data_IF_097968407490
#
_entry.id   IF_097968407490
#
_cell.length_a   1.000
_cell.length_b   1.000
_cell.length_c   1.000
_cell.angle_alpha   90.00
_cell.angle_beta   90.00
_cell.angle_gamma   90.00
#
_symmetry.space_group_name_H-M   'P 1'
#
loop_
_entity.id
_entity.type
_entity.pdbx_description
1 polymer ?
#
# COMPACT_ATOMS: atom_id res chain seq x y z
N UNK A 1 20.67 -16.97 9.64
CA UNK A 1 19.74 -18.01 9.71
C UNK A 1 18.22 -18.20 11.16
N UNK A 2 17.20 -18.55 10.38
CA UNK A 2 16.08 -18.40 11.49
C UNK A 2 16.73 -19.19 12.79
N UNK A 3 16.36 -18.66 14.06
CA UNK A 3 16.36 -19.10 15.51
C UNK A 3 15.52 -20.43 15.51
N UNK A 4 14.02 -20.04 15.29
CA UNK A 4 13.34 -21.21 15.47
C UNK A 4 12.04 -21.40 13.78
N UNK A 5 12.60 -21.13 12.65
CA UNK A 5 11.92 -21.30 11.33
C UNK A 5 11.09 -20.60 11.08
N UNK A 6 11.24 -19.23 12.04
CA UNK A 6 10.37 -17.88 11.38
C UNK A 6 11.07 -16.91 11.35
N UNK A 7 10.20 -15.80 11.00
CA UNK A 7 10.81 -14.48 10.42
C UNK A 7 11.00 -13.76 11.59
N UNK A 8 12.28 -12.91 11.34
CA UNK A 8 12.74 -11.61 12.77
C UNK A 8 11.46 -10.80 13.24
N UNK A 9 10.55 -10.40 12.15
CA UNK A 9 9.31 -9.45 12.49
C UNK A 9 8.30 -10.50 13.44
N UNK A 10 8.12 -11.74 13.43
CA UNK A 10 7.32 -12.95 14.09
C UNK A 10 7.94 -13.11 15.32
N UNK A 11 9.54 -13.35 15.37
CA UNK A 11 10.05 -13.85 16.72
C UNK A 11 10.50 -12.51 17.47
N UNK A 12 10.31 -11.44 17.16
CA UNK A 12 10.48 -9.97 18.07
C UNK A 12 9.42 -10.24 18.92
N UNK A 13 10.23 -9.59 20.21
CA UNK A 13 8.97 -9.14 21.25
C UNK A 13 9.19 -7.71 21.61
N UNK A 14 8.16 -6.98 21.10
CA UNK A 14 8.20 -5.48 21.41
C UNK A 14 7.60 -5.16 22.69
N UNK A 15 8.28 -5.08 24.00
CA UNK A 15 7.36 -4.50 25.36
C UNK A 15 7.40 -3.29 25.35
N UNK A 16 6.38 -2.58 25.61
CA UNK A 16 6.30 -1.38 26.15
C UNK A 16 7.16 -0.55 27.58
N UNK A 17 7.70 0.77 27.20
CA UNK A 17 8.09 1.59 28.19
C UNK A 17 7.40 1.84 28.94
N UNK A 18 6.42 2.21 28.25
CA UNK A 18 5.17 2.97 29.40
C UNK A 18 3.84 2.26 29.56
N UNK A 19 2.71 2.57 30.37
CA UNK A 19 1.56 1.74 30.23
C UNK A 19 0.66 2.55 28.61
N UNK A 20 0.00 2.11 28.02
CA UNK A 20 -0.53 3.13 26.95
C UNK A 20 -1.77 3.47 27.41
N UNK A 21 -1.77 4.59 26.76
CA UNK A 21 -1.55 5.29 24.89
C UNK A 21 -0.55 5.73 24.96
N UNK A 22 0.75 5.79 26.41
CA UNK A 22 1.74 6.93 26.22
C UNK A 22 2.92 6.55 25.13
N UNK A 23 3.62 5.16 24.88
CA UNK A 23 4.37 4.76 23.82
C UNK A 23 3.73 5.29 22.59
N UNK A 24 2.13 4.78 22.47
CA UNK A 24 1.64 5.42 20.82
C UNK A 24 2.09 6.60 20.44
N UNK A 25 1.74 7.79 21.28
CA UNK A 25 1.70 8.85 21.27
C UNK A 25 3.07 9.54 21.36
N UNK A 26 3.86 9.32 22.20
CA UNK A 26 5.33 9.14 21.91
C UNK A 26 5.94 8.54 20.39
N UNK A 27 5.36 7.39 19.88
CA UNK A 27 6.10 6.89 18.25
C UNK A 27 5.32 7.96 17.28
N UNK A 28 3.94 8.45 17.51
CA UNK A 28 3.42 9.03 16.45
C UNK A 28 3.88 10.83 16.41
N UNK A 29 4.01 11.15 17.80
CA UNK A 29 4.78 12.61 17.28
C UNK A 29 6.52 12.90 17.09
N UNK A 30 7.02 11.30 17.53
CA UNK A 30 8.39 11.08 16.82
C UNK A 30 8.50 10.88 15.33
N UNK A 31 7.96 10.00 14.48
CA UNK A 31 7.32 9.76 13.17
C UNK A 31 6.96 10.59 12.64
N UNK A 32 6.24 11.91 13.21
CA UNK A 32 5.65 13.05 12.49
C UNK A 32 6.37 13.97 12.38
N UNK A 33 7.45 13.95 13.23
CA UNK A 33 8.43 15.15 12.89
C UNK A 33 9.17 14.53 11.75
N UNK A 34 9.79 13.40 11.92
CA UNK A 34 10.49 12.99 10.98
C UNK A 34 9.88 12.81 9.47
N UNK A 35 8.55 12.96 9.74
CA UNK A 35 7.38 13.04 8.60
C UNK A 35 8.05 14.60 7.87
N UNK A 36 7.44 15.47 8.68
CA UNK A 36 7.28 16.87 8.23
C UNK A 36 9.03 17.52 7.93
N UNK A 37 9.94 16.60 8.79
CA UNK A 37 11.35 17.23 8.60
C UNK A 37 11.77 16.57 6.75
N UNK A 38 11.76 15.49 6.86
CA UNK A 38 11.55 14.84 5.24
C UNK A 38 10.54 14.90 4.04
N UNK A 39 9.94 15.33 4.81
CA UNK A 39 8.57 15.99 3.92
C UNK A 39 9.24 17.21 3.15
N UNK A 40 9.58 18.28 3.92
CA UNK A 40 10.27 19.80 3.58
C UNK A 40 10.97 19.58 3.03
N UNK A 41 12.28 18.56 3.05
CA UNK A 41 13.40 18.43 2.30
C UNK A 41 13.32 18.12 0.73
N UNK A 42 12.17 16.82 0.93
CA UNK A 42 12.38 16.43 -0.25
C UNK A 42 11.17 16.82 -0.90
N UNK A 43 9.62 16.87 -0.30
CA UNK A 43 8.74 17.07 -1.25
C UNK A 43 7.84 17.84 -1.52
N UNK A 44 7.77 19.19 -0.60
CA UNK A 44 7.08 20.18 -0.48
C UNK A 44 7.17 21.07 -1.15
N UNK A 45 6.75 21.32 -2.20
CA UNK A 45 6.83 22.34 -3.28
C UNK A 45 7.79 23.56 -2.97
N UNK A 46 7.50 24.21 -1.40
CA UNK A 46 8.15 25.12 -0.94
C UNK A 46 10.02 24.81 -0.15
N UNK A 47 9.81 23.40 -0.44
CA UNK A 47 11.19 22.63 0.34
C UNK A 47 12.36 23.03 -0.58
N UNK A 48 13.24 22.02 -0.23
CA UNK A 48 14.50 22.34 -0.40
C UNK A 48 14.75 21.55 -2.53
N UNK A 49 14.35 20.04 -2.71
CA UNK A 49 14.27 19.22 -3.77
C UNK A 49 13.31 19.26 -4.35
N UNK A 50 11.95 19.58 -3.94
CA UNK A 50 10.72 20.17 -4.59
C UNK A 50 10.34 19.05 -5.40
N UNK A 51 10.44 17.54 -5.05
CA UNK A 51 10.31 16.53 -6.00
C UNK A 51 8.59 16.16 -6.23
N UNK A 52 7.71 17.48 -5.70
CA UNK A 52 6.23 17.00 -5.64
C UNK A 52 5.95 17.11 -7.20
N UNK A 53 6.16 17.50 -7.85
CA UNK A 53 6.18 17.73 -9.46
C UNK A 53 7.20 18.31 -10.03
N UNK A 54 7.93 17.67 -11.17
CA UNK A 54 6.90 16.70 -11.92
C UNK A 54 7.24 15.00 -10.47
N UNK A 55 6.32 14.32 -11.11
CA UNK A 55 6.19 12.84 -10.32
C UNK A 55 7.21 12.24 -9.78
N UNK A 56 8.24 12.62 -9.53
CA UNK A 56 9.79 12.39 -9.27
C UNK A 56 9.67 12.07 -8.23
N UNK A 57 8.96 12.87 -7.05
CA UNK A 57 9.15 12.77 -5.53
C UNK A 57 8.00 11.16 -5.15
N UNK A 58 6.88 11.34 -6.60
CA UNK A 58 5.99 10.52 -6.25
C UNK A 58 6.50 8.76 -6.57
N UNK A 59 7.54 8.63 -7.37
CA UNK A 59 8.33 7.61 -7.86
C UNK A 59 8.83 6.88 -6.77
N UNK A 60 9.91 8.26 -6.20
CA UNK A 60 10.70 7.26 -5.35
C UNK A 60 9.64 7.08 -4.03
N UNK A 61 8.80 7.45 -3.59
CA UNK A 61 7.77 7.38 -2.13
C UNK A 61 7.82 5.73 -2.16
N UNK A 62 6.64 5.63 -3.77
CA UNK A 62 6.49 4.32 -3.86
C UNK A 62 7.03 3.53 -4.45
N UNK A 63 8.74 3.58 -4.79
CA UNK A 63 9.31 2.50 -4.76
C UNK A 63 10.33 2.16 -3.32
N UNK A 64 10.41 3.14 -3.02
CA UNK A 64 10.61 3.01 -1.14
C UNK A 64 10.07 1.81 -0.77
N UNK A 65 8.55 2.21 -0.29
CA UNK A 65 7.84 1.20 0.04
C UNK A 65 8.31 -0.14 -0.43
N UNK A 66 8.20 -0.39 -1.73
CA UNK A 66 8.38 -1.68 -2.38
C UNK A 66 9.80 -2.15 -2.01
N UNK A 67 11.03 -1.47 -1.70
CA UNK A 67 12.38 -1.99 -1.31
C UNK A 67 12.24 -2.38 0.17
N UNK A 68 11.30 -1.29 0.76
CA UNK A 68 11.17 -2.02 2.05
C UNK A 68 10.59 -3.49 2.10
N UNK A 69 9.58 -3.45 1.61
CA UNK A 69 8.83 -4.56 1.78
C UNK A 69 9.56 -6.08 1.14
N UNK A 70 10.63 -5.77 0.13
CA UNK A 70 11.24 -6.53 -0.34
C UNK A 70 12.48 -6.85 0.66
N UNK A 71 12.81 -6.09 1.46
CA UNK A 71 14.06 -5.96 2.48
C UNK A 71 13.45 -6.94 3.13
N UNK A 72 12.32 -7.12 3.78
CA UNK A 72 11.43 -7.39 5.56
C UNK A 72 11.25 -8.88 4.81
N UNK A 73 10.42 -8.51 3.45
CA UNK A 73 9.37 -10.34 3.39
C UNK A 73 9.56 -10.67 2.25
N UNK A 74 10.65 -10.68 1.57
CA UNK A 74 11.09 -11.47 0.88
C UNK A 74 12.66 -11.99 1.48
N UNK A 75 13.10 -10.88 1.75
CA UNK A 75 14.94 -11.52 2.07
C UNK A 75 15.15 -10.99 3.36
N UNK A 76 13.81 -11.26 4.30
CA UNK A 76 14.34 -11.20 5.71
C UNK A 76 15.42 -10.65 6.14
N UNK A 77 15.65 -10.11 5.93
CA UNK A 77 16.67 -8.90 6.33
C UNK A 77 17.99 -9.68 5.64
N UNK A 78 18.31 -10.38 4.97
CA UNK A 78 19.42 -10.37 4.58
C UNK A 78 20.26 -9.62 3.66
N UNK A 79 21.54 -9.31 3.96
CA UNK A 79 22.84 -10.24 4.46
C UNK A 79 23.11 -10.09 5.71
N UNK A 80 21.87 -9.45 6.59
CA UNK A 80 22.44 -8.84 7.89
C UNK A 80 22.20 -10.36 8.87
N UNK A 81 22.98 -10.34 9.53
CA UNK A 81 23.42 -11.57 10.28
C UNK A 81 22.04 -11.43 11.60
N UNK A 82 21.17 -12.08 12.00
CA UNK A 82 20.11 -12.44 13.09
C UNK A 82 20.70 -11.52 14.16
N UNK A 83 22.10 -12.05 14.87
CA UNK A 83 22.32 -11.73 15.93
C UNK A 83 22.74 -10.28 16.16
N UNK A 84 22.97 -9.55 14.79
CA UNK A 84 23.59 -7.91 14.87
C UNK A 84 21.62 -7.06 15.05
N UNK A 85 21.01 -7.45 13.76
CA UNK A 85 19.14 -7.18 14.22
C UNK A 85 19.13 -7.38 16.08
N UNK A 86 19.43 -8.28 16.90
CA UNK A 86 19.08 -8.24 17.97
C UNK A 86 19.74 -7.61 19.22
N UNK A 87 20.76 -7.53 18.67
CA UNK A 87 22.14 -7.00 19.26
C UNK A 87 22.29 -5.20 19.50
N UNK A 88 22.06 -4.77 18.14
CA UNK A 88 22.43 -3.43 17.50
C UNK A 88 20.55 -2.33 17.92
N UNK A 89 21.19 -1.25 18.23
CA UNK A 89 20.62 -0.50 19.33
C UNK A 89 19.67 -0.01 17.71
N UNK A 90 18.15 0.27 18.35
CA UNK A 90 17.27 0.37 17.18
C UNK A 90 17.56 1.64 16.43
N UNK A 91 18.26 3.05 16.71
CA UNK A 91 18.61 4.14 15.95
C UNK A 91 19.79 3.51 14.91
N UNK A 92 20.39 3.04 15.28
CA UNK A 92 21.97 2.18 14.31
C UNK A 92 21.00 0.84 13.61
N UNK A 93 20.45 0.59 13.58
CA UNK A 93 19.77 -0.02 12.55
C UNK A 93 18.56 0.74 11.79
N UNK A 94 18.36 1.63 12.09
CA UNK A 94 17.54 2.45 11.48
C UNK A 94 18.11 3.17 10.15
N UNK A 95 19.49 3.67 10.78
CA UNK A 95 20.16 4.34 9.82
C UNK A 95 20.40 3.71 8.97
N UNK A 96 21.36 2.02 9.61
CA UNK A 96 22.04 1.62 7.97
C UNK A 96 20.92 1.09 7.69
N UNK A 97 19.57 0.21 7.59
CA UNK A 97 18.70 -0.35 7.14
C UNK A 97 17.96 0.17 6.43
N UNK A 98 17.54 2.25 6.38
CA UNK A 98 16.77 2.95 5.73
C UNK A 98 18.38 3.65 4.85
N UNK A 99 19.42 3.65 5.06
CA UNK A 99 20.47 3.92 3.92
C UNK A 99 21.01 2.54 3.03
N UNK A 100 20.86 1.57 3.47
CA UNK A 100 20.76 -0.09 2.10
C UNK A 100 19.66 0.30 1.37
N UNK A 101 18.13 0.51 1.95
CA UNK A 101 17.26 0.81 1.45
C UNK A 101 17.41 1.89 -0.16
N UNK A 102 17.67 3.02 0.59
CA UNK A 102 18.20 4.12 -0.41
C UNK A 102 18.54 3.62 -1.21
N UNK A 103 20.14 3.30 -1.18
CA UNK A 103 20.97 2.61 -1.96
C UNK A 103 20.17 1.51 -3.15
N UNK A 104 19.39 0.28 -2.36
CA UNK A 104 18.47 -0.11 -3.50
C UNK A 104 17.77 0.36 -4.20
N UNK A 105 16.69 1.62 -3.65
CA UNK A 105 16.22 1.41 -4.31
C UNK A 105 16.84 3.09 -5.43
N UNK A 106 18.13 3.38 -5.73
CA UNK A 106 18.78 4.17 -6.32
C UNK A 106 19.36 3.30 -7.61
N UNK A 107 19.98 2.07 -7.13
CA UNK A 107 20.03 1.21 -8.36
C UNK A 107 19.23 0.96 -9.00
N UNK A 108 17.99 0.49 -8.43
CA UNK A 108 16.61 0.22 -9.23
C UNK A 108 16.41 1.34 -9.77
N UNK A 109 15.91 2.67 -9.79
CA UNK A 109 15.80 3.61 -10.40
C UNK A 109 16.57 3.89 -11.92
N UNK A 110 18.00 4.24 -11.33
CA UNK A 110 18.34 5.08 -12.18
C UNK A 110 19.84 3.54 -13.16
N UNK A 111 20.11 2.27 -12.42
CA UNK A 111 20.83 1.58 -12.89
C UNK A 111 19.33 0.49 -13.61
N UNK A 112 18.50 0.25 -13.02
CA UNK A 112 17.57 -0.67 -14.15
C UNK A 112 16.82 -0.34 -14.58
N UNK A 113 16.05 0.68 -14.24
CA UNK A 113 14.41 1.28 -14.84
C UNK A 113 15.70 2.37 -16.26
N UNK A 114 15.92 3.47 -15.44
CA UNK A 114 16.82 4.41 -16.60
C UNK A 114 17.63 3.79 -17.49
N UNK A 115 18.79 3.34 -16.81
CA UNK A 115 19.89 2.45 -17.47
C UNK A 115 19.56 1.72 -18.25
N UNK A 116 19.07 0.30 -17.69
CA UNK A 116 18.78 -0.81 -18.63
C UNK A 116 18.16 -0.53 -19.21
N UNK A 117 16.62 -0.59 -18.92
CA UNK A 117 15.42 -0.33 -19.62
C UNK A 117 14.92 0.65 -20.55
N UNK A 118 15.38 1.58 -20.20
CA UNK A 118 15.07 3.00 -20.71
C UNK A 118 16.03 3.25 -21.72
N UNK A 119 17.10 2.98 -21.54
CA UNK A 119 18.05 3.23 -22.99
C UNK A 119 17.97 1.72 -23.70
N UNK A 120 18.03 0.88 -23.16
CA UNK A 120 18.36 -0.56 -24.26
C UNK A 120 16.79 -1.07 -24.64
N UNK A 121 15.84 -0.56 -23.70
CA UNK A 121 14.53 -1.68 -24.55
C UNK A 121 13.30 -0.36 -24.79
N UNK A 122 12.99 0.02 -23.65
CA UNK A 122 11.48 1.22 -23.55
C UNK A 122 11.96 2.27 -23.52
N UNK A 123 11.81 3.15 -24.43
CA UNK A 123 12.55 4.96 -24.13
C UNK A 123 11.50 5.47 -23.16
N UNK A 124 10.41 5.41 -22.77
CA UNK A 124 9.76 5.95 -21.79
C UNK A 124 10.00 5.98 -20.79
N UNK A 125 11.14 4.66 -20.16
CA UNK A 125 11.72 4.96 -18.51
C UNK A 125 12.48 5.81 -18.87
N UNK A 126 13.55 6.35 -19.38
CA UNK A 126 14.54 7.42 -19.74
C UNK A 126 14.07 8.53 -19.91
N UNK A 127 14.37 9.80 -19.17
CA UNK A 127 13.98 10.93 -19.51
C UNK A 127 14.81 11.83 -20.80
N UNK A 128 16.17 10.96 -20.62
CA UNK A 128 16.96 12.01 -21.91
C UNK A 128 16.81 11.01 -23.24
N UNK A 129 15.87 9.94 -22.82
CA UNK A 129 15.42 9.33 -24.32
C UNK A 129 14.33 9.65 -24.85
N UNK A 130 13.33 10.41 -23.85
CA UNK A 130 12.11 11.24 -24.56
C UNK A 130 12.92 12.31 -25.11
N UNK A 131 13.60 13.05 -24.09
CA UNK A 131 13.83 14.75 -24.72
C UNK A 131 14.38 14.49 -26.41
N UNK A 132 14.86 13.24 -26.71
CA UNK A 132 14.90 13.25 -28.24
C UNK A 132 14.01 13.53 -28.94
N UNK A 133 12.93 13.05 -28.34
CA UNK A 133 12.03 13.11 -29.14
C UNK A 133 10.88 14.51 -29.76
N UNK A 134 10.65 14.76 -31.07
CA UNK A 134 9.99 16.00 -31.58
C UNK A 134 8.88 16.69 -30.31
N UNK A 135 8.76 17.70 -29.64
CA UNK A 135 7.79 18.41 -28.72
C UNK A 135 7.56 17.84 -27.72
N UNK A 136 8.74 16.87 -27.10
CA UNK A 136 8.46 16.95 -25.82
C UNK A 136 10.42 17.64 -24.83
N UNK A 137 9.17 18.14 -23.82
CA UNK A 137 9.89 18.95 -22.89
C UNK A 137 10.64 18.32 -22.33
N UNK A 138 11.77 18.79 -21.62
CA UNK A 138 12.35 18.12 -20.81
C UNK A 138 11.51 18.18 -19.37
N UNK A 139 10.98 18.98 -18.68
CA UNK A 139 9.43 18.52 -17.92
C UNK A 139 8.17 17.40 -18.17
N UNK A 140 7.85 16.91 -19.20
CA UNK A 140 7.09 15.94 -19.93
C UNK A 140 7.75 14.88 -19.72
N UNK A 141 9.30 14.88 -20.47
CA UNK A 141 10.17 13.98 -20.29
C UNK A 141 9.84 13.38 -19.05
N UNK A 142 10.52 14.20 -18.00
CA UNK A 142 10.73 13.14 -16.75
C UNK A 142 9.79 13.13 -15.94
N UNK A 143 8.56 13.82 -16.45
CA UNK A 143 6.78 13.84 -15.89
C UNK A 143 6.48 11.97 -16.25
N UNK A 144 6.44 12.26 -17.75
CA UNK A 144 6.39 10.88 -18.47
C UNK A 144 6.98 9.43 -17.90
N UNK A 145 8.76 9.67 -17.58
CA UNK A 145 9.45 8.82 -16.90
C UNK A 145 9.32 8.18 -15.55
N UNK A 146 8.68 9.13 -14.93
CA UNK A 146 9.03 8.91 -13.42
C UNK A 146 7.09 8.24 -13.20
N UNK A 147 6.65 8.60 -14.36
CA UNK A 147 5.08 8.08 -14.00
C UNK A 147 5.36 6.69 -14.44
N UNK A 148 5.72 5.78 -15.93
CA UNK A 148 6.02 4.65 -16.32
C UNK A 148 6.78 3.48 -14.59
N UNK A 149 7.85 4.53 -14.60
CA UNK A 149 8.45 3.77 -13.22
C UNK A 149 7.51 4.13 -12.25
N UNK A 150 6.52 4.98 -12.02
CA UNK A 150 5.63 4.83 -10.61
C UNK A 150 4.31 3.62 -11.02
N UNK A 151 4.02 3.57 -12.17
CA UNK A 151 2.80 2.59 -12.79
C UNK A 151 3.33 1.27 -12.24
N UNK A 152 4.62 0.82 -12.75
CA UNK A 152 5.21 -0.13 -12.15
C UNK A 152 5.41 -0.85 -10.85
N UNK A 153 5.47 0.35 -9.91
CA UNK A 153 6.00 0.18 -8.78
C UNK A 153 4.30 0.10 -8.11
N UNK A 154 3.25 0.69 -8.43
CA UNK A 154 1.88 0.59 -8.09
C UNK A 154 1.77 -1.32 -8.49
N UNK A 155 1.95 -1.87 -9.66
CA UNK A 155 1.92 -3.35 -9.60
C UNK A 155 2.74 -4.46 -8.71
N UNK A 156 3.86 -3.86 -8.52
CA UNK A 156 5.15 -4.58 -7.59
C UNK A 156 4.59 -4.18 -6.28
N UNK A 157 4.03 -3.38 -5.92
CA UNK A 157 3.29 -2.73 -4.23
C UNK A 157 2.61 -3.83 -4.18
N UNK A 158 1.58 -5.08 -4.68
CA UNK A 158 0.72 -5.53 -4.14
C UNK A 158 1.09 -7.02 -4.48
N UNK A 159 1.48 -7.10 -5.70
CA UNK A 159 2.28 -8.28 -5.92
C UNK A 159 3.07 -8.97 -4.75
N UNK A 160 3.96 -8.56 -4.64
CA UNK A 160 5.36 -8.99 -3.90
C UNK A 160 4.82 -9.42 -2.70
N UNK A 161 4.04 -8.47 -1.54
CA UNK A 161 3.32 -8.81 -0.50
C UNK A 161 2.60 -9.78 0.06
N UNK A 162 1.28 -9.50 -1.73
CA UNK A 162 0.66 -11.03 -1.85
C UNK A 162 1.24 -12.19 -2.04
N UNK A 163 2.40 -12.08 -2.54
CA UNK A 163 2.73 -13.30 -2.76
C UNK A 163 3.28 -14.19 -1.07
N UNK A 164 3.43 -13.18 -0.21
CA UNK A 164 4.16 -13.58 0.88
C UNK A 164 2.64 -14.02 1.82
N UNK A 165 1.61 -13.04 2.00
CA UNK A 165 0.45 -12.92 2.39
C UNK A 165 -0.37 -13.88 2.25
N UNK A 166 -0.68 -14.19 0.79
CA UNK A 166 -1.82 -14.86 0.33
C UNK A 166 -1.15 -16.13 0.17
N UNK A 167 0.00 -16.55 -0.81
CA UNK A 167 0.46 -17.66 -1.25
C UNK A 167 1.36 -18.09 -0.23
N UNK A 168 2.01 -17.49 0.72
CA UNK A 168 2.66 -18.31 1.93
C UNK A 168 4.21 -18.95 1.49
N UNK A 169 4.85 -17.87 0.46
CA UNK A 169 6.26 -18.24 0.01
C UNK A 169 5.46 -19.33 -1.00
N UNK A 170 5.12 -19.88 -1.37
CA UNK A 170 4.94 -20.79 -2.31
C UNK A 170 5.34 -20.70 -3.66
N UNK A 171 6.25 -21.48 -4.50
CA UNK A 171 6.76 -22.86 -4.04
C UNK A 171 7.95 -23.10 -3.30
N UNK A 172 8.27 -22.16 -2.65
CA UNK A 172 10.06 -21.81 -2.36
C UNK A 172 9.93 -21.70 -0.38
N UNK A 173 8.88 -21.92 0.09
CA UNK A 173 8.98 -22.45 1.42
C UNK A 173 10.40 -23.05 1.95
N UNK A 174 10.55 -23.78 1.63
CA UNK A 174 11.86 -24.79 1.71
C UNK A 174 13.20 -24.06 1.46
N UNK A 175 13.36 -22.95 0.88
CA UNK A 175 14.67 -22.20 -0.22
C UNK A 175 15.03 -21.82 1.52
N UNK A 176 16.68 -21.46 1.43
CA UNK A 176 16.87 -20.87 2.14
C UNK A 176 17.34 -19.21 1.38
N UNK A 177 17.73 -18.17 2.30
CA UNK A 177 18.24 -17.35 1.75
C UNK A 177 19.72 -17.34 1.48
N UNK A 178 20.30 -16.31 0.08
CA UNK A 178 19.65 -15.31 -0.32
C UNK A 178 18.27 -15.93 -1.57
N UNK A 179 18.12 -17.54 -1.87
CA UNK A 179 17.69 -17.93 -2.55
C UNK A 179 16.60 -18.20 -2.70
N UNK A 180 15.48 -18.11 -2.04
CA UNK A 180 14.29 -17.46 -1.31
C UNK A 180 13.71 -16.25 -1.93
N UNK A 181 14.27 -15.30 -1.59
CA UNK A 181 13.61 -13.62 -1.83
C UNK A 181 14.40 -13.67 -3.39
N UNK A 182 15.27 -14.02 -3.80
CA UNK A 182 15.68 -13.63 -4.93
C UNK A 182 14.70 -14.13 -6.24
N UNK A 183 14.45 -16.00 -5.91
CA UNK A 183 13.23 -16.28 -6.45
C UNK A 183 11.89 -15.74 -7.15
N UNK A 184 11.34 -15.42 -5.58
CA UNK A 184 10.33 -14.69 -5.52
C UNK A 184 10.42 -13.64 -6.07
N UNK A 185 11.13 -12.43 -5.95
CA UNK A 185 11.82 -11.26 -6.73
C UNK A 185 11.56 -11.34 -7.99
N UNK A 186 11.98 -12.17 -8.21
CA UNK A 186 12.21 -12.70 -10.14
C UNK A 186 11.11 -13.19 -10.66
N UNK A 187 9.81 -13.92 -9.76
CA UNK A 187 8.95 -14.63 -10.52
C UNK A 187 8.35 -12.88 -10.54
N UNK A 188 7.99 -12.45 -9.17
CA UNK A 188 7.06 -11.38 -9.03
C UNK A 188 7.16 -10.24 -9.87
N UNK A 189 8.40 -10.21 -10.39
CA UNK A 189 8.62 -8.90 -11.17
C UNK A 189 8.22 -9.01 -12.61
N UNK A 190 8.87 -10.35 -12.99
CA UNK A 190 8.43 -11.32 -14.45
C UNK A 190 6.43 -10.88 -14.52
N UNK A 191 5.99 -11.29 -13.08
CA UNK A 191 4.41 -10.93 -13.69
C UNK A 191 3.81 -9.99 -13.30
N UNK A 192 4.73 -9.14 -12.44
CA UNK A 192 4.14 -7.51 -12.37
C UNK A 192 4.81 -6.49 -14.05
N UNK A 193 6.14 -7.41 -14.87
CA UNK A 193 6.16 -7.00 -15.86
C UNK A 193 4.76 -6.96 -17.21
N UNK A 194 4.44 -8.06 -17.07
CA UNK A 194 3.09 -9.18 -17.63
C UNK A 194 1.99 -7.58 -17.63
N UNK A 195 1.72 -7.90 -16.46
CA UNK A 195 0.30 -7.15 -15.83
C UNK A 195 0.78 -5.53 -16.47
N UNK A 196 2.10 -5.13 -16.06
CA UNK A 196 2.18 -3.73 -16.87
C UNK A 196 2.30 -3.66 -18.53
N UNK A 197 2.01 -4.75 -19.21
CA UNK A 197 2.11 -4.75 -20.44
C UNK A 197 0.37 -4.50 -20.99
N UNK A 198 -0.27 -5.48 -19.85
CA UNK A 198 -1.92 -5.20 -19.91
C UNK A 198 -2.39 -4.41 -19.48
N UNK A 199 -1.66 -3.06 -18.44
CA UNK A 199 -2.34 -2.30 -17.89
C UNK A 199 -1.98 -1.27 -18.11
N UNK A 200 -0.30 -1.03 -18.50
CA UNK A 200 -0.31 0.40 -18.30
C UNK A 200 0.42 0.70 -19.48
N UNK A 201 1.27 -0.37 -20.29
CA UNK A 201 1.68 0.69 -21.50
C UNK A 201 1.04 1.21 -22.27
N UNK A 202 -0.29 0.67 -22.54
CA UNK A 202 -1.59 1.27 -23.48
C UNK A 202 -1.22 2.22 -23.13
N UNK A 203 -1.42 3.06 -22.24
CA UNK A 203 -1.80 4.20 -21.38
C UNK A 203 -0.16 5.21 -21.88
N UNK A 204 1.25 4.33 -21.32
CA UNK A 204 1.99 5.04 -21.78
C UNK A 204 1.95 5.08 -23.69
N UNK A 205 1.92 4.65 -24.27
CA UNK A 205 1.91 4.48 -25.52
C UNK A 205 0.87 5.59 -26.78
N UNK A 206 -0.22 6.07 -25.62
CA UNK A 206 -0.86 7.40 -26.02
C UNK A 206 -0.82 8.52 -25.58
N UNK A 207 0.40 8.72 -24.74
CA UNK A 207 0.94 9.96 -24.56
C UNK A 207 1.71 10.95 -25.59
N UNK A 208 2.26 10.34 -26.31
CA UNK A 208 2.86 10.52 -27.59
C UNK A 208 2.47 10.68 -29.27
N UNK A 209 2.65 11.61 -29.84
CA UNK A 209 1.89 12.16 -31.10
C UNK A 209 3.16 11.89 -32.27
N UNK A 210 2.85 10.70 -33.18
CA UNK A 210 1.23 10.22 -33.18
C UNK A 210 1.29 8.75 -31.79
N UNK A 211 0.12 8.48 -31.72
CA UNK A 211 -0.10 7.27 -30.62
C UNK A 211 1.10 6.01 -31.08
N UNK A 212 1.08 5.37 -30.03
CA UNK A 212 2.63 3.89 -30.56
C UNK A 212 1.17 2.88 -31.06
N UNK A 213 0.78 3.03 -31.65
CA UNK A 213 -0.04 1.87 -32.30
C UNK A 213 0.26 0.60 -32.70
N UNK A 214 1.61 0.42 -33.05
CA UNK A 214 2.54 -1.04 -33.17
C UNK A 214 2.93 -1.30 -32.09
N UNK A 215 3.12 -0.67 -31.05
CA UNK A 215 3.71 -1.45 -29.82
C UNK A 215 2.78 -0.95 -28.37
N UNK A 216 1.21 -0.67 -28.78
CA UNK A 216 0.61 -0.74 -27.69
C UNK A 216 -0.68 -0.74 -28.43
N UNK A 217 -1.59 -1.09 -27.14
CA UNK A 217 -3.17 -1.34 -28.07
C UNK A 217 -3.95 -0.02 -27.51
N UNK A 218 -4.29 0.62 -28.57
CA UNK A 218 -4.42 1.96 -28.76
C UNK A 218 -5.80 2.12 -29.26
N UNK A 219 -6.64 2.63 -29.31
CA UNK A 219 -7.07 3.22 -27.80
C UNK A 219 -7.08 2.03 -26.56
N UNK A 220 -6.81 2.16 -25.71
CA UNK A 220 -6.95 0.72 -24.62
C UNK A 220 -7.93 0.56 -24.35
N UNK A 221 -8.39 -0.82 -23.96
CA UNK A 221 -9.35 -1.82 -23.86
C UNK A 221 -10.39 -1.39 -23.30
N UNK A 222 -9.92 -0.58 -22.03
CA UNK A 222 -10.80 0.32 -20.74
C UNK A 222 -11.38 1.71 -21.50
N UNK A 223 -11.27 2.27 -22.01
CA UNK A 223 -11.55 3.43 -23.11
C UNK A 223 -12.74 3.55 -22.71
N UNK A 224 -13.63 2.85 -22.67
CA UNK A 224 -15.37 2.53 -23.24
C UNK A 224 -16.00 2.41 -21.70
N UNK A 225 -15.84 1.14 -21.23
CA UNK A 225 -16.34 0.81 -20.05
C UNK A 225 -15.87 1.99 -18.48
N UNK A 226 -14.38 2.18 -18.31
CA UNK A 226 -14.15 3.10 -17.73
C UNK A 226 -14.34 4.67 -18.10
N UNK A 227 -15.24 5.13 -19.17
CA UNK A 227 -15.15 6.33 -19.99
C UNK A 227 -13.75 7.37 -19.81
N UNK A 228 -12.55 6.53 -19.60
CA UNK A 228 -10.94 7.08 -19.85
C UNK A 228 -10.02 6.87 -20.45
N UNK A 229 -9.17 7.15 -21.41
CA UNK A 229 -7.66 6.42 -21.64
C UNK A 229 -6.92 6.10 -20.91
N UNK A 230 -7.13 7.18 -19.87
CA UNK A 230 -6.07 7.16 -18.64
C UNK A 230 -5.55 5.77 -17.70
N UNK A 231 -4.43 5.54 -17.74
CA UNK A 231 -4.24 3.97 -16.91
C UNK A 231 -4.83 4.25 -15.36
N UNK A 232 -5.26 5.52 -14.94
CA UNK A 232 -5.25 5.40 -13.31
C UNK A 232 -6.61 4.61 -13.02
N UNK A 233 -7.16 4.01 -14.45
CA UNK A 233 -8.12 3.26 -14.22
C UNK A 233 -7.93 1.82 -13.32
N UNK A 234 -6.83 1.47 -14.08
CA UNK A 234 -6.00 0.55 -13.59
C UNK A 234 -5.28 0.78 -12.23
N UNK A 235 -4.67 1.87 -11.91
CA UNK A 235 -4.04 2.27 -11.47
C UNK A 235 -5.14 2.09 -9.29
N UNK A 236 -6.42 2.42 -9.68
CA UNK A 236 -7.08 2.60 -8.58
C UNK A 236 -7.59 1.10 -8.71
N UNK A 237 -7.65 0.20 -8.86
CA UNK A 237 -8.01 -1.47 -8.19
C UNK A 237 -6.71 -1.60 -7.59
N UNK A 238 -5.72 -1.54 -8.45
CA UNK A 238 -4.47 -1.79 -8.03
C UNK A 238 -4.37 -1.71 -6.01
N UNK A 239 -4.11 -0.26 -5.92
CA UNK A 239 -4.24 0.42 -5.49
C UNK A 239 -5.08 -0.15 -3.97
N UNK A 240 -6.18 -0.59 -3.89
CA UNK A 240 -7.46 -0.91 -3.57
C UNK A 240 -6.85 -2.14 -3.34
N UNK A 241 -6.28 -3.27 -3.92
CA UNK A 241 -5.77 -4.43 -4.12
C UNK A 241 -4.12 -4.64 -3.17
N UNK A 242 -3.30 -2.88 -3.28
CA UNK A 242 -2.44 -3.19 -2.32
C UNK A 242 -2.92 -3.08 -0.25
N UNK A 243 -3.77 -1.99 -0.63
CA UNK A 243 -4.67 -1.89 0.67
C UNK A 243 -5.22 -3.12 1.55
N UNK A 244 -5.97 -3.77 0.70
CA UNK A 244 -6.45 -5.22 0.88
C UNK A 244 -5.77 -5.42 0.98
N UNK A 245 -4.82 -6.62 1.14
CA UNK A 245 -3.57 -7.41 1.10
C UNK A 245 -3.52 -7.01 2.59
N UNK A 246 -2.49 -5.47 2.66
CA UNK A 246 -2.34 -4.64 4.18
C UNK A 246 -3.51 -5.13 5.45
N UNK A 247 -4.57 -4.98 4.94
CA UNK A 247 -5.60 -5.48 5.88
C UNK A 247 -5.84 -6.82 6.15
N UNK A 248 -5.61 -7.37 5.77
CA UNK A 248 -5.71 -9.45 5.30
C UNK A 248 -4.70 -9.23 6.55
N UNK A 249 -3.27 -9.37 5.96
CA UNK A 249 -2.11 -8.96 6.50
C UNK A 249 -2.13 -9.03 8.33
N UNK A 250 -2.87 -7.46 8.56
CA UNK A 250 -2.63 -6.76 9.53
C UNK A 250 -3.63 -7.26 10.30
N UNK A 251 -4.90 -5.74 10.23
CA UNK A 251 -6.27 -5.86 11.15
C UNK A 251 -6.96 -6.98 11.03
N UNK A 252 -6.42 -8.18 10.06
CA UNK A 252 -7.67 -9.15 9.74
C UNK A 252 -6.73 -10.60 10.63
N UNK A 253 -5.80 -10.41 10.42
CA UNK A 253 -4.78 -11.53 11.14
C UNK A 253 -4.80 -12.63 10.24
N UNK A 254 -5.04 -12.42 8.42
CA UNK A 254 -5.32 -13.11 7.95
C UNK A 254 -6.89 -14.03 7.74
N UNK A 255 -7.66 -13.65 8.05
CA UNK A 255 -9.08 -14.04 8.54
C UNK A 255 -9.55 -13.09 7.16
N UNK A 256 -10.74 -14.20 6.34
CA UNK A 256 -10.85 -15.79 6.76
C UNK A 256 -10.04 -16.71 6.13
N UNK A 257 -9.33 -16.08 5.59
CA UNK A 257 -8.85 -17.29 4.33
C UNK A 257 -7.47 -18.38 5.09
N UNK A 258 -7.03 -18.10 6.37
CA UNK A 258 -6.49 -19.13 7.69
C UNK A 258 -7.56 -20.07 7.86
N UNK A 259 -8.52 -20.10 8.00
CA UNK A 259 -9.88 -21.25 7.85
C UNK A 259 -9.93 -22.42 7.02
N UNK A 260 -9.05 -21.85 5.63
CA UNK A 260 -9.18 -23.23 5.03
C UNK A 260 -7.78 -23.54 5.22
N UNK A 261 -7.97 -25.17 5.41
CA UNK A 261 -6.81 -25.86 5.46
C UNK A 261 -5.93 -26.33 4.70
N UNK A 262 -6.41 -26.66 3.59
CA UNK A 262 -5.52 -27.16 2.34
C UNK A 262 -4.90 -26.10 1.55
N UNK A 263 -3.75 -26.06 2.24
CA UNK A 263 -2.72 -24.99 1.51
C UNK A 263 -3.07 -24.40 0.40
N UNK A 264 -2.69 -24.87 -1.01
CA UNK A 264 -3.21 -24.99 -2.19
C UNK A 264 -4.77 -23.89 -2.28
N UNK A 265 -5.68 -24.60 -1.74
CA UNK A 265 -6.87 -24.20 -2.15
C UNK A 265 -7.27 -22.73 -1.08
N UNK A 266 -6.07 -22.34 -0.14
CA UNK A 266 -6.19 -21.48 0.89
C UNK A 266 -5.21 -20.08 0.27
N UNK A 267 -4.07 -20.21 -0.88
CA UNK A 267 -3.55 -19.79 -1.56
C UNK A 267 -3.87 -18.86 -2.23
N UNK A 268 -5.17 -20.24 -3.41
CA UNK A 268 -5.59 -19.66 -4.48
C UNK A 268 -6.84 -18.94 -3.94
N UNK A 269 -7.43 -18.92 -3.01
CA UNK A 269 -8.75 -18.33 -2.31
C UNK A 269 -8.27 -17.03 -1.96
N UNK A 270 -6.77 -17.33 -0.62
CA UNK A 270 -6.63 -15.76 -0.64
C UNK A 270 -6.24 -14.74 -1.81
N UNK A 271 -5.82 -15.30 -2.25
CA UNK A 271 -5.17 -14.10 -3.67
C UNK A 271 -5.81 -13.80 -4.58
N UNK A 272 -6.85 -14.97 -4.77
CA UNK A 272 -8.04 -13.84 -5.93
C UNK A 272 -9.51 -13.38 -4.57
N UNK A 273 -9.34 -13.88 -3.60
CA UNK A 273 -10.00 -13.47 -2.39
C UNK A 273 -9.58 -11.91 -2.26
N UNK A 274 -8.54 -11.20 -2.28
CA UNK A 274 -8.39 -10.03 -2.19
C UNK A 274 -8.20 -9.35 -3.24
N UNK A 275 -8.25 -10.15 -4.81
CA UNK A 275 -8.53 -9.20 -5.81
C UNK A 275 -10.01 -8.85 -5.73
N UNK A 276 -11.09 -9.81 -5.35
CA UNK A 276 -12.51 -9.54 -5.26
C UNK A 276 -12.52 -8.58 -4.29
N UNK A 277 -12.39 -8.61 -3.05
CA UNK A 277 -12.21 -7.88 -2.41
C UNK A 277 -12.11 -6.12 -2.90
N UNK A 278 -10.53 -6.15 -3.34
CA UNK A 278 -10.33 -5.03 -4.09
C UNK A 278 -10.87 -4.43 -5.29
N UNK A 279 -11.68 -4.83 -5.91
CA UNK A 279 -12.46 -4.88 -7.12
C UNK A 279 -14.20 -4.29 -6.44
N UNK A 280 -14.44 -5.00 -5.58
CA UNK A 280 -15.47 -4.15 -4.41
C UNK A 280 -15.35 -2.89 -4.08
N UNK A 281 -14.29 -2.61 -2.99
CA UNK A 281 -13.86 -1.51 -3.16
C UNK A 281 -13.67 -0.25 -3.71
N UNK A 282 -12.84 -0.83 -4.99
CA UNK A 282 -12.61 0.17 -6.19
C UNK A 282 -13.82 0.38 -7.23
N UNK A 283 -14.97 -0.44 -7.46
CA UNK A 283 -16.20 -0.14 -7.73
C UNK A 283 -16.66 0.87 -6.85
N UNK A 284 -17.29 0.47 -5.40
CA UNK A 284 -17.95 1.03 -4.65
C UNK A 284 -17.70 2.71 -3.93
N UNK A 285 -16.15 2.74 -3.63
CA UNK A 285 -15.84 3.83 -4.06
C UNK A 285 -15.57 5.15 -5.06
N UNK A 286 -15.95 4.41 -6.44
CA UNK A 286 -16.17 5.35 -7.60
C UNK A 286 -17.31 5.90 -7.63
N UNK A 287 -18.26 4.71 -7.25
CA UNK A 287 -19.74 5.21 -7.15
C UNK A 287 -20.15 6.10 -6.25
N UNK A 288 -19.49 5.96 -4.91
CA UNK A 288 -19.57 6.79 -3.96
C UNK A 288 -19.14 8.38 -3.94
N UNK A 289 -18.09 8.75 -4.98
CA UNK A 289 -17.71 9.60 -5.47
C UNK A 289 -19.04 10.14 -6.82
N UNK A 290 -19.65 9.63 -7.32
CA UNK A 290 -20.83 9.81 -8.53
C UNK A 290 -21.61 10.67 -7.75
N UNK A 291 -22.18 9.01 -6.23
CA UNK A 291 -23.15 10.13 -5.35
C UNK A 291 -23.14 11.61 -4.66
N UNK A 292 -21.71 11.75 -4.61
CA UNK A 292 -21.39 12.86 -4.03
C UNK A 292 -21.03 14.30 -5.10
N UNK A 293 -20.70 13.98 -6.07
CA UNK A 293 -20.08 14.95 -7.03
C UNK A 293 -20.80 14.97 -8.67
N UNK A 294 -22.26 13.95 -8.90
CA UNK A 294 -22.60 13.54 -9.80
C UNK A 294 -21.39 13.31 -10.82
N UNK A 295 -22.46 12.43 -12.22
CA UNK A 295 -21.80 11.68 -13.07
C UNK A 295 -20.35 12.13 -13.47
N UNK A 296 -19.63 11.22 -13.67
CA UNK A 296 -17.80 11.54 -14.34
C UNK A 296 -18.48 11.99 -15.54
N UNK A 297 -18.18 13.06 -16.66
CA UNK A 297 -18.08 12.91 -17.70
C UNK A 297 -16.69 13.61 -18.98
N UNK A 298 -16.34 12.33 -19.77
CA UNK A 298 -15.47 12.38 -20.43
C UNK A 298 -14.80 13.58 -21.36
N UNK A 299 -13.50 14.17 -21.18
CA UNK A 299 -13.13 15.51 -21.61
C UNK A 299 -13.26 16.53 -20.63
N UNK A 300 -14.03 16.60 -20.05
CA UNK A 300 -14.19 17.42 -18.45
C UNK A 300 -12.71 17.57 -17.87
N UNK A 301 -12.32 18.77 -17.02
CA UNK A 301 -11.14 18.97 -16.42
C UNK A 301 -11.89 18.77 -14.98
N UNK A 302 -10.61 18.19 -13.95
CA UNK A 302 -10.64 18.52 -12.85
C UNK A 302 -11.56 17.32 -11.97
N UNK A 303 -12.64 17.69 -11.36
CA UNK A 303 -13.01 16.99 -10.40
C UNK A 303 -14.54 16.17 -11.11
N UNK A 304 -14.87 16.15 -12.17
CA UNK A 304 -15.40 15.99 -13.09
C UNK A 304 -15.01 15.09 -14.14
N UNK A 305 -14.14 14.82 -14.40
CA UNK A 305 -13.22 13.92 -15.31
C UNK A 305 -13.09 12.98 -15.01
N UNK A 306 -13.62 11.37 -15.73
CA UNK A 306 -13.19 9.61 -15.20
C UNK A 306 -11.65 9.75 -14.85
N UNK A 307 -10.92 10.01 -15.74
CA UNK A 307 -9.10 9.96 -15.29
C UNK A 307 -9.21 10.43 -13.79
N UNK A 308 -9.36 11.65 -12.97
CA UNK A 308 -9.11 12.26 -11.61
C UNK A 308 -10.30 10.88 -10.63
N UNK A 309 -11.17 10.90 -11.16
CA UNK A 309 -12.30 9.85 -10.38
C UNK A 309 -11.24 8.83 -10.00
N UNK A 310 -10.81 8.11 -10.87
CA UNK A 310 -10.27 6.88 -10.77
C UNK A 310 -9.37 6.57 -10.15
N UNK A 311 -8.35 7.97 -10.02
CA UNK A 311 -6.90 7.92 -9.29
C UNK A 311 -7.65 8.36 -8.25
N UNK A 312 -8.57 9.24 -7.78
CA UNK A 312 -9.06 9.44 -6.69
C UNK A 312 -9.70 8.43 -5.61
N UNK A 313 -10.05 7.54 -6.62
CA UNK A 313 -10.34 5.66 -5.89
C UNK A 313 -8.91 5.13 -5.11
N UNK A 314 -7.82 5.25 -5.72
CA UNK A 314 -6.68 5.10 -5.07
C UNK A 314 -6.34 5.68 -4.09
N UNK A 315 -6.72 6.88 -4.24
CA UNK A 315 -6.52 7.38 -3.01
C UNK A 315 -7.23 7.70 -1.91
N UNK A 316 -8.39 7.44 -1.82
CA UNK A 316 -9.70 6.99 -0.53
C UNK A 316 -8.82 5.84 0.00
N UNK A 317 -8.69 4.50 -1.04
CA UNK A 317 -8.39 3.56 -0.55
C UNK A 317 -7.19 3.76 0.86
N UNK A 318 -5.78 4.38 0.07
CA UNK A 318 -5.15 4.36 0.81
C UNK A 318 -5.35 5.36 2.51
N UNK A 319 -5.98 6.03 2.67
CA UNK A 319 -6.93 6.49 3.79
C UNK A 319 -7.27 5.66 4.87
N UNK A 320 -7.77 4.63 4.49
CA UNK A 320 -7.95 3.72 5.29
C UNK A 320 -6.80 2.36 5.70
N UNK A 321 -5.57 2.71 5.14
CA UNK A 321 -4.94 2.32 5.26
C UNK A 321 -3.87 2.41 6.34
N UNK A 322 -3.67 3.77 6.10
CA UNK A 322 -3.11 4.54 7.56
C UNK A 322 -3.75 4.03 8.67
N UNK A 323 -5.21 4.31 9.33
CA UNK A 323 -5.55 3.71 10.56
C UNK A 323 -4.69 2.51 10.61
N UNK A 324 -5.29 1.59 9.86
CA UNK A 324 -5.13 0.09 10.00
C UNK A 324 -3.68 -0.25 10.45
N UNK A 325 -2.77 0.29 10.02
CA UNK A 325 -1.15 -0.05 10.21
C UNK A 325 -1.03 0.82 11.45
N UNK A 326 -1.50 2.06 12.02
CA UNK A 326 -1.25 2.71 12.91
C UNK A 326 -1.95 1.48 14.41
N UNK A 327 -3.15 1.33 14.15
CA UNK A 327 -3.52 0.05 15.14
C UNK A 327 -3.06 -0.89 15.30
N UNK A 328 -2.30 -1.75 14.21
CA UNK A 328 -1.80 -2.93 14.30
C UNK A 328 -0.10 -2.40 14.86
N UNK A 329 0.65 -1.45 14.63
CA UNK A 329 2.31 -1.20 15.29
C UNK A 329 2.48 -0.45 16.44
N UNK A 330 1.21 0.47 17.06
CA UNK A 330 1.25 0.51 17.93
C UNK A 330 0.25 0.88 19.15
N UNK A 331 -0.71 0.08 18.36
CA UNK A 331 -2.10 0.10 19.53
C UNK A 331 -2.42 -1.33 19.73
N UNK A 332 -0.66 -2.42 18.85
CA UNK A 332 -1.06 -4.14 19.37
C UNK A 332 -2.36 -4.22 18.96
N UNK A 333 -2.65 -4.08 17.98
CA UNK A 333 -3.76 -4.82 17.59
C UNK A 333 -4.87 -4.67 18.23
N UNK A 334 -5.19 -3.69 18.49
CA UNK A 334 -6.34 -3.57 19.73
C UNK A 334 -7.68 -3.35 18.54
N UNK A 335 -8.60 -3.86 19.27
CA UNK A 335 -9.19 -4.94 20.51
C UNK A 335 -8.58 -6.34 20.27
N UNK A 336 -8.38 -7.16 21.34
CA UNK A 336 -8.12 -8.21 21.65
C UNK A 336 -8.81 -8.90 22.11
N UNK A 337 -9.59 -8.75 23.05
CA UNK A 337 -10.85 -9.56 23.98
C UNK A 337 -11.46 -10.28 23.42
N UNK A 338 -12.51 -10.33 21.77
CA UNK A 338 -13.38 -11.06 21.46
C UNK A 338 -12.74 -12.06 20.42
N UNK A 339 -13.78 -12.37 19.32
CA UNK A 339 -13.33 -13.84 18.85
C UNK A 339 -12.71 -12.92 17.67
N UNK A 340 -11.81 -13.88 17.01
CA UNK A 340 -11.44 -13.42 15.61
C UNK A 340 -12.00 -12.63 14.56
N UNK A 341 -13.46 -12.81 14.23
CA UNK A 341 -14.43 -12.07 13.16
C UNK A 341 -14.43 -11.27 13.95
N UNK A 342 -15.27 -11.12 15.76
CA UNK A 342 -15.52 -9.71 16.25
C UNK A 342 -14.34 -8.58 16.04
N UNK A 343 -13.24 -8.93 16.37
CA UNK A 343 -12.07 -8.25 16.40
C UNK A 343 -11.45 -7.73 15.19
N UNK A 344 -11.82 -8.33 14.17
CA UNK A 344 -11.59 -8.37 13.03
C UNK A 344 -12.69 -7.11 12.49
N UNK A 345 -13.84 -7.37 12.51
CA UNK A 345 -15.19 -6.62 12.62
C UNK A 345 -14.97 -5.22 13.12
N UNK A 346 -14.87 -5.07 14.36
CA UNK A 346 -14.15 -3.58 15.19
C UNK A 346 -12.88 -3.25 14.33
N UNK A 347 -11.93 -3.71 14.13
CA UNK A 347 -10.95 -3.35 13.98
C UNK A 347 -11.40 -2.37 12.66
N UNK A 348 -12.13 -3.36 11.72
CA UNK A 348 -12.63 -2.69 10.28
C UNK A 348 -13.30 -1.17 10.28
N UNK A 349 -14.24 -1.26 11.28
CA UNK A 349 -14.98 -0.12 11.76
C UNK A 349 -14.53 1.09 11.96
N UNK A 350 -13.47 0.47 12.73
CA UNK A 350 -12.07 1.81 13.34
C UNK A 350 -11.65 2.55 12.33
N UNK A 351 -10.95 1.76 11.47
CA UNK A 351 -9.63 1.69 10.09
C UNK A 351 -11.06 3.04 9.15
N UNK A 352 -12.12 2.35 8.88
CA UNK A 352 -12.89 3.09 7.90
C UNK A 352 -13.27 4.16 8.38
N UNK A 353 -13.75 4.66 10.07
CA UNK A 353 -14.34 5.99 10.33
C UNK A 353 -12.70 6.71 10.69
N UNK A 354 -11.63 6.16 11.05
CA UNK A 354 -10.90 6.88 11.03
C UNK A 354 -9.98 7.37 9.65
N UNK A 355 -10.19 6.74 8.56
CA UNK A 355 -9.74 7.02 7.39
C UNK A 355 -10.60 8.04 6.85
N UNK A 356 -11.65 8.04 7.02
CA UNK A 356 -12.62 9.27 6.55
C UNK A 356 -12.07 10.28 7.20
N UNK A 357 -12.27 10.61 8.95
CA UNK A 357 -11.98 11.35 9.41
C UNK A 357 -10.60 11.94 8.82
N UNK A 358 -9.79 11.15 8.68
CA UNK A 358 -8.08 11.52 8.09
C UNK A 358 -8.33 12.15 6.52
N UNK A 359 -9.21 11.72 6.09
CA UNK A 359 -9.20 12.36 4.93
C UNK A 359 -10.24 13.71 4.82
N UNK A 360 -11.03 13.81 5.75
CA UNK A 360 -11.82 15.17 6.09
C UNK A 360 -10.31 16.11 6.51
N UNK A 361 -9.56 15.90 7.29
CA UNK A 361 -8.27 16.39 7.77
C UNK A 361 -7.42 16.80 6.73
N UNK A 362 -7.34 15.88 6.18
CA UNK A 362 -6.08 16.34 5.18
C UNK A 362 -6.97 17.26 4.02
N UNK A 363 -7.95 17.16 3.35
CA UNK A 363 -8.34 17.95 2.48
C UNK A 363 -8.87 19.37 3.33
N UNK A 364 -9.00 19.37 4.27
CA UNK A 364 -9.50 21.06 5.00
C UNK A 364 -8.08 21.12 5.68
N UNK A 365 -7.03 20.34 5.59
CA UNK A 365 -5.78 21.61 6.12
C UNK A 365 -4.27 21.15 5.96
N UNK A 366 -3.98 20.30 4.57
CA UNK A 366 -3.03 19.67 3.96
C UNK A 366 -1.98 21.01 3.07
N UNK A 367 -3.11 21.60 3.02
CA UNK A 367 -2.17 23.30 2.10
C UNK A 367 -2.02 24.61 3.15
N UNK A 368 -2.40 24.02 4.63
CA UNK A 368 -1.38 25.57 5.75
C UNK A 368 0.33 24.65 5.86
N UNK A 369 0.42 23.08 5.81
CA UNK A 369 1.17 22.48 6.32
C UNK A 369 2.05 21.95 5.50
N UNK A 370 1.70 21.25 4.11
CA UNK A 370 1.93 20.43 3.38
C UNK A 370 2.64 21.06 1.87
N UNK A 371 2.71 22.60 1.88
CA UNK A 371 2.67 23.35 0.89
C UNK A 371 1.88 23.05 -0.49
N UNK A 372 0.86 22.22 -0.08
CA UNK A 372 -0.07 21.76 -1.37
C UNK A 372 -1.15 22.90 -2.02
N UNK A 373 -2.18 22.71 -2.65
CA UNK A 373 -3.00 23.67 -2.99
C UNK A 373 -4.78 23.57 -2.69
N UNK A 374 -5.03 24.03 -2.30
CA UNK A 374 -6.75 23.72 -1.60
C UNK A 374 -7.28 23.43 -3.31
N UNK A 375 -8.10 22.24 -2.86
CA UNK A 375 -8.76 21.51 -3.99
C UNK A 375 -8.94 19.93 -3.83
N UNK A 376 -9.84 19.54 -3.68
CA UNK A 376 -10.17 17.88 -4.27
C UNK A 376 -9.10 17.74 -5.37
N UNK A 377 -9.81 18.08 -6.66
CA UNK A 377 -8.92 17.83 -8.08
C UNK A 377 -7.86 18.78 -8.16
N UNK A 378 -7.25 19.54 -7.17
CA UNK A 378 -6.27 20.15 -8.09
C UNK A 378 -4.64 19.33 -8.21
N UNK A 379 -4.73 20.05 -9.63
CA UNK A 379 -3.21 19.44 -10.28
C UNK A 379 -2.12 19.46 -9.27
N UNK A 380 -2.14 19.32 -8.13
CA UNK A 380 -0.97 19.55 -7.02
C UNK A 380 -1.45 19.29 -5.78
N UNK A 381 -2.29 17.76 -5.94
CA UNK A 381 -3.08 17.60 -4.70
C UNK A 381 -3.01 16.01 -4.89
N UNK A 382 -2.21 15.84 -4.55
CA UNK A 382 -1.80 14.10 -4.49
C UNK A 382 -1.76 13.62 -3.61
N UNK A 383 -3.05 12.73 -2.48
CA UNK A 383 -2.97 12.84 -1.44
C UNK A 383 -2.54 11.47 -1.05
N UNK A 384 -1.96 10.56 -2.19
CA UNK A 384 -1.00 9.42 -1.74
C UNK A 384 0.15 9.33 -1.66
N UNK A 385 1.05 10.87 -2.10
CA UNK A 385 2.20 10.89 -2.17
C UNK A 385 2.23 11.20 -0.47
N UNK A 386 1.62 12.19 0.66
CA UNK A 386 2.08 12.42 1.77
C UNK A 386 1.66 11.35 2.82
N UNK A 387 0.63 10.27 2.16
CA UNK A 387 0.18 9.15 2.80
C UNK A 387 0.72 8.00 3.26
N UNK A 388 1.51 7.98 1.97
CA UNK A 388 2.35 6.75 1.74
C UNK A 388 3.38 6.86 1.72
N UNK A 389 4.16 8.38 1.96
CA UNK A 389 5.23 8.65 2.75
C UNK A 389 5.31 8.49 4.27
N UNK A 390 4.24 8.79 5.17
CA UNK A 390 3.95 8.44 6.94
C UNK A 390 4.34 7.07 6.74
N UNK A 391 4.02 6.20 5.60
CA UNK A 391 3.37 4.71 5.85
C UNK A 391 4.59 4.47 5.76
N UNK A 392 5.66 4.84 5.01
CA UNK A 392 7.59 3.94 5.15
C UNK A 392 7.85 4.77 5.77
N UNK A 393 7.29 6.04 6.38
CA UNK A 393 8.46 6.28 7.71
C UNK A 393 7.65 5.02 8.93
N UNK A 394 6.56 4.99 9.09
CA UNK A 394 6.32 3.99 10.12
C UNK A 394 6.79 2.79 9.64
N UNK A 395 6.77 2.13 8.24
CA UNK A 395 7.35 1.07 8.08
C UNK A 395 8.86 1.20 8.47
N UNK A 396 9.72 2.18 8.61
CA UNK A 396 11.49 2.33 8.97
C UNK A 396 11.49 2.12 10.67
N UNK A 397 10.46 3.23 11.19
CA UNK A 397 10.00 2.86 12.29
C UNK A 397 9.97 1.82 13.24
N UNK A 398 8.57 0.52 12.22
CA UNK A 398 8.55 -0.24 13.03
C UNK A 398 9.40 -1.90 12.67
N UNK A 399 9.59 -1.85 11.28
CA UNK A 399 10.70 -2.66 10.78
C UNK A 399 11.75 -2.61 11.36
N UNK A 400 12.57 -1.72 11.45
CA UNK A 400 14.17 -1.18 11.11
C UNK A 400 14.54 -0.41 12.69
N UNK A 401 13.53 0.14 13.24
CA UNK A 401 13.83 0.72 14.86
C UNK A 401 13.01 0.25 15.70
N UNK A 402 12.73 -1.01 15.44
CA UNK A 402 11.69 -1.81 16.72
C UNK A 402 10.77 -0.87 17.43
N UNK A 403 10.35 0.11 16.65
CA UNK A 403 9.31 1.23 17.61
C UNK A 403 9.99 1.90 18.56
N UNK A 404 11.51 2.16 18.71
CA UNK A 404 11.97 3.03 19.51
C UNK A 404 11.68 4.16 19.20
N UNK A 405 11.14 5.37 20.29
CA UNK A 405 11.59 5.50 21.81
C UNK A 405 10.40 4.58 22.68
N UNK A 406 9.14 4.32 22.16
CA UNK A 406 8.57 3.83 22.58
C UNK A 406 7.83 2.41 23.62
N UNK A 407 9.02 1.96 22.41
CA UNK A 407 9.41 0.25 22.84
C UNK A 407 10.77 -0.30 23.32
N UNK A 408 11.03 -1.28 23.65
CA UNK A 408 12.51 -2.25 23.82
C UNK A 408 12.14 -3.50 23.17
N UNK A 409 12.75 -4.14 22.64
CA UNK A 409 13.29 -5.67 22.30
C UNK A 409 13.26 -6.42 23.58
N UNK A 410 12.42 -7.50 24.09
CA UNK A 410 12.61 -8.47 24.52
C UNK A 410 12.91 -9.63 23.91
N UNK A 411 13.67 -10.56 24.47
CA UNK A 411 13.85 -11.90 23.66
C UNK A 411 13.45 -12.65 24.42
N UNK A 412 12.18 -13.28 23.45
CA UNK A 412 10.97 -14.50 23.44
C UNK A 412 11.78 -15.99 23.64
N UNK A 413 11.33 -16.94 24.29
CA UNK A 413 11.93 -18.19 24.77
C UNK A 413 11.19 -18.85 23.29
N UNK A 414 11.92 -20.02 23.06
CA UNK A 414 11.07 -21.09 22.29
C UNK A 414 9.78 -21.42 22.82
N UNK A 415 10.02 -21.93 24.03
CA UNK A 415 8.42 -22.30 24.60
C UNK A 415 7.32 -21.00 24.34
N UNK A 416 7.65 -19.84 24.33
CA UNK A 416 6.96 -18.80 24.13
C UNK A 416 6.51 -18.45 22.91
N UNK A 417 7.01 -18.79 22.08
CA UNK A 417 6.74 -19.06 20.07
C UNK A 417 6.07 -20.12 20.22
N UNK A 418 6.12 -20.98 20.72
CA UNK A 418 5.37 -22.51 20.58
C UNK A 418 3.83 -22.19 20.93
N UNK A 419 3.91 -21.76 22.52
CA UNK A 419 2.95 -21.03 22.96
C UNK A 419 1.48 -20.23 22.30
N UNK A 420 2.00 -18.95 21.26
CA UNK A 420 1.75 -18.03 21.11
C UNK A 420 1.48 -18.91 19.63
N UNK A 421 2.16 -19.87 18.91
CA UNK A 421 1.28 -20.36 17.68
C UNK A 421 0.20 -21.32 17.94
N UNK A 422 0.21 -22.30 18.93
CA UNK A 422 -0.89 -22.93 19.45
C UNK A 422 -2.06 -22.29 19.77
N UNK A 423 -1.87 -21.39 20.66
CA UNK A 423 -2.64 -20.42 20.95
C UNK A 423 -3.25 -19.89 19.86
N UNK A 424 -2.58 -19.34 18.95
CA UNK A 424 -3.26 -19.08 17.85
C UNK A 424 -3.50 -19.83 16.64
N UNK A 425 -3.52 -21.16 16.39
CA UNK A 425 -3.84 -22.29 15.74
C UNK A 425 -5.49 -22.53 16.96
N UNK A 426 -5.31 -22.76 18.35
CA UNK A 426 -6.55 -23.06 18.82
C UNK A 426 -7.46 -21.88 18.48
N UNK A 427 -7.22 -21.01 18.41
CA UNK A 427 -8.41 -19.54 18.16
C UNK A 427 -8.81 -20.11 16.54
N UNK A 428 -8.08 -20.44 16.18
CA UNK A 428 -8.81 -20.72 14.65
C UNK A 428 -9.58 -22.39 14.66
N UNK A 429 -9.12 -22.99 15.47
CA UNK A 429 -9.48 -24.11 15.86
C UNK A 429 -11.05 -23.90 16.15
N UNK A 430 -11.37 -23.17 17.12
CA UNK A 430 -12.57 -22.73 17.97
C UNK A 430 -13.28 -22.31 17.15
N UNK A 431 -13.21 -21.80 16.00
CA UNK A 431 -14.59 -21.56 14.78
C UNK A 431 -14.87 -22.93 13.95
N UNK A 432 -15.46 -23.45 14.95
CA UNK A 432 -16.14 -24.84 13.88
C UNK A 432 -17.33 -24.38 13.15
N UNK A 433 -17.25 -25.63 11.68
CA UNK A 433 -18.01 -25.51 10.80
C UNK A 433 -19.69 -26.24 11.29
N UNK A 434 -20.54 -25.51 11.62
CA UNK A 434 -21.88 -26.11 12.15
C UNK A 434 -22.72 -25.26 11.54
N UNK A 435 -23.91 -25.61 12.05
CA UNK A 435 -25.44 -24.94 11.53
C UNK A 435 -25.76 -23.52 11.76
N UNK A 436 -24.84 -23.36 13.21
CA UNK A 436 -24.62 -21.43 13.85
C UNK A 436 -23.76 -20.90 12.72
N UNK A 437 -22.73 -21.44 12.13
CA UNK A 437 -22.13 -20.90 11.71
C UNK A 437 -22.53 -20.52 10.40
N UNK A 438 -23.46 -21.50 9.57
CA UNK A 438 -24.08 -21.08 8.30
C UNK A 438 -25.08 -20.31 8.34
N UNK A 439 -26.00 -20.19 9.76
CA UNK A 439 -26.79 -18.57 10.30
C UNK A 439 -26.17 -17.77 10.29
N UNK A 440 -25.02 -17.76 10.81
CA UNK A 440 -24.00 -16.70 11.24
C UNK A 440 -23.73 -15.83 9.97
N UNK A 441 -23.50 -16.65 8.91
CA UNK A 441 -22.92 -16.11 7.17
C UNK A 441 -24.36 -15.80 7.03
N UNK A 442 -25.46 -16.04 6.62
CA UNK A 442 -26.43 -15.76 6.01
C UNK A 442 -27.40 -14.05 6.44
N UNK A 443 -27.11 -14.43 8.09
CA UNK A 443 -27.62 -12.99 8.66
C UNK A 443 -26.32 -12.10 8.38
N UNK A 444 -25.13 -12.22 8.18
CA UNK A 444 -23.90 -11.35 8.28
C UNK A 444 -24.10 -11.15 6.70
N UNK A 445 -24.92 -11.74 5.91
CA UNK A 445 -24.66 -11.41 4.05
C UNK A 445 -25.85 -10.27 4.42
N UNK A 446 -27.11 -10.90 4.67
CA UNK A 446 -28.52 -9.75 4.97
C UNK A 446 -27.78 -8.37 5.54
N UNK A 447 -27.50 -8.47 6.70
CA UNK A 447 -27.35 -7.48 7.43
C UNK A 447 -25.86 -6.29 6.38
N UNK A 448 -25.09 -6.95 5.94
CA UNK A 448 -24.17 -6.16 4.83
C UNK A 448 -24.93 -5.75 4.03
N UNK A 449 -25.96 -6.35 3.43
CA UNK A 449 -26.95 -5.41 2.29
C UNK A 449 -27.84 -4.69 2.79
N UNK A 450 -28.27 -4.79 4.15
CA UNK A 450 -29.11 -3.39 4.58
C UNK A 450 -27.97 -2.62 5.24
N UNK A 451 -27.12 -2.89 5.46
CA UNK A 451 -25.66 -1.50 5.88
C UNK A 451 -25.41 -0.92 4.53
N UNK A 452 -25.34 -1.89 3.03
CA UNK A 452 -25.06 -1.22 2.12
C UNK A 452 -26.09 -0.22 1.86
N UNK A 453 -27.38 -0.45 1.67
CA UNK A 453 -28.53 0.23 1.59
C UNK A 453 -28.47 1.32 2.41
N UNK A 454 -28.52 1.34 3.64
CA UNK A 454 -28.62 3.02 4.52
C UNK A 454 -27.20 3.30 4.29
N UNK A 455 -25.88 3.13 3.79
CA UNK A 455 -25.14 3.99 3.58
C UNK A 455 -25.33 4.42 2.56
N UNK A 456 -25.72 3.74 1.51
CA UNK A 456 -26.20 4.56 0.12
C UNK A 456 -26.98 5.84 0.35
N UNK A 457 -28.23 5.39 0.98
CA UNK A 457 -29.14 6.55 1.27
C UNK A 457 -28.40 7.38 2.06
N UNK A 458 -27.62 7.32 2.81
CA UNK A 458 -27.37 7.98 3.62
C UNK A 458 -25.77 9.39 3.25
N UNK A 459 -25.13 8.43 2.08
CA UNK A 459 -24.21 9.26 2.16
C UNK A 459 -24.08 10.78 1.59
N UNK A 460 -25.69 11.02 0.62
CA UNK A 460 -25.88 12.05 0.44
C UNK A 460 -26.66 13.30 1.08
N UNK A 461 -26.75 12.78 2.42
CA UNK A 461 -26.96 13.68 3.45
C UNK A 461 -25.92 14.12 4.49
N UNK A 462 -24.94 13.25 4.62
CA UNK A 462 -23.75 13.32 5.45
C UNK A 462 -23.00 13.93 4.08
N UNK A 463 -22.71 13.97 2.71
CA UNK A 463 -21.98 15.01 1.95
C UNK A 463 -22.35 16.49 1.97
N UNK A 464 -23.91 16.45 1.69
CA UNK A 464 -24.67 18.14 1.92
C UNK A 464 -24.33 18.57 3.15
N UNK A 465 -24.11 17.82 4.50
CA UNK A 465 -23.66 18.42 5.54
C UNK A 465 -22.21 18.95 5.99
N UNK A 466 -21.27 17.93 5.25
CA UNK A 466 -19.98 18.15 5.78
C UNK A 466 -19.18 19.38 4.43
N UNK A 467 -19.24 20.26 4.39
CA UNK A 467 -18.58 21.49 3.69
C UNK A 467 -16.89 21.07 4.46
N UNK A 468 -16.23 20.61 3.55
CA UNK A 468 -15.12 19.97 3.72
C UNK A 468 -14.14 21.33 2.55
N UNK A 469 -14.56 21.56 2.28
CA UNK A 469 -13.64 22.89 1.26
C UNK A 469 -14.55 24.09 0.89
N UNK A 470 -14.25 25.12 1.96
CA UNK A 470 -15.31 26.50 1.41
C UNK A 470 -14.48 27.15 0.41
#
# INVERSE_FOLDING_TARGET
MEQFGTNYLEERNLVKRWPQPIPAIVALIFTLIIFYGTWWIFQDPRGLMRMYTPYVGYMYTRWWLIVLIWMVYLFNYWPLKRSWLEKTHPITKGIVLTAISFVLLYVLIKGFFEGLVGNLGIAYFNPGQLTKLPGITEFFAIEYAALACLMFAAIASWLSPAWVVACEEAPWQNLKQPAKGISILITTFFLSTLIYFMTMHSHMGILYYPWQYFTSIAPPYWGNFANTVSGNFHVSWIMCCTVTVWIVETIWERYPFNLIKKNWLRHVVAFFGIIAIAFAIHFFLYFAQELTWGPAIRGTRRAFAPDWRWLHVGEMAVFFLVPAMFITFYCGNWPKKFSIPVNALIRTALTIFAGILLYIFYYKTSHLFLGTQKGFSHPQQFPMIPTIWLINIWLVHHWFMDNWPGWKIAPKTADEIIRDKEAEEALVRDVKWGPSFGWGLGFGAAAGVIIYFITVGLLPVFYNAIDIIK
#
